data_IF_935639607863
#
_entry.id   IF_935639607863
#
_cell.length_a   1.000
_cell.length_b   1.000
_cell.length_c   1.000
_cell.angle_alpha   90.00
_cell.angle_beta   90.00
_cell.angle_gamma   90.00
#
_symmetry.space_group_name_H-M   'P 1'
#
loop_
_entity.id
_entity.type
_entity.pdbx_description
1 polymer ?
#
# COMPACT_ATOMS: atom_id res chain seq x y z
N UNK A 1 -29.12 -5.71 23.12
CA UNK A 1 -29.25 -5.12 21.71
C UNK A 1 -29.78 -3.63 22.50
N UNK A 2 -31.19 -3.39 22.38
CA UNK A 2 -31.94 -2.73 23.00
C UNK A 2 -31.26 -1.73 24.07
N UNK A 3 -30.28 -2.46 25.16
CA UNK A 3 -29.95 -1.21 26.36
C UNK A 3 -28.69 -0.67 25.45
N UNK A 4 -28.02 -1.09 24.25
CA UNK A 4 -27.03 -0.48 24.04
C UNK A 4 -27.84 0.60 23.17
N UNK A 5 -28.52 0.46 22.61
CA UNK A 5 -29.24 1.42 21.28
C UNK A 5 -29.82 2.57 22.41
N UNK A 6 -30.74 1.91 23.43
CA UNK A 6 -31.17 3.52 23.97
C UNK A 6 -29.55 4.24 24.93
N UNK A 7 -28.81 3.15 25.41
CA UNK A 7 -27.54 4.59 26.03
C UNK A 7 -27.09 4.90 25.01
N UNK A 8 -26.86 4.50 23.44
CA UNK A 8 -26.40 5.28 22.44
C UNK A 8 -27.34 6.61 22.12
N UNK A 9 -28.27 6.33 22.06
CA UNK A 9 -29.54 7.62 22.24
C UNK A 9 -29.08 8.67 23.05
N UNK A 10 -29.19 8.16 24.41
CA UNK A 10 -28.90 9.36 25.28
C UNK A 10 -27.89 10.13 25.66
N UNK A 11 -26.87 9.15 24.82
CA UNK A 11 -25.30 9.96 25.02
C UNK A 11 -25.28 10.96 24.06
N UNK A 12 -25.85 10.61 22.77
CA UNK A 12 -25.81 11.10 21.76
C UNK A 12 -27.15 12.52 22.04
N UNK A 13 -27.70 12.24 22.91
CA UNK A 13 -28.88 13.94 23.23
C UNK A 13 -27.75 14.60 24.19
N UNK A 14 -27.32 13.94 24.86
CA UNK A 14 -26.26 14.54 25.80
C UNK A 14 -25.48 15.56 25.26
N UNK A 15 -24.87 15.03 24.50
CA UNK A 15 -23.51 15.38 24.31
C UNK A 15 -23.89 16.56 23.09
N UNK A 16 -25.35 16.12 22.16
CA UNK A 16 -25.57 17.41 21.44
C UNK A 16 -25.79 18.35 22.33
N UNK A 17 -26.06 18.59 23.38
CA UNK A 17 -26.74 19.59 24.61
C UNK A 17 -25.32 19.82 24.91
N UNK A 18 -24.46 19.65 24.73
CA UNK A 18 -23.23 20.27 25.25
C UNK A 18 -22.59 19.57 26.50
N UNK A 19 -23.25 18.71 26.88
CA UNK A 19 -22.50 18.21 28.23
C UNK A 19 -21.33 17.25 27.93
N UNK A 20 -20.13 17.19 28.68
CA UNK A 20 -19.29 16.02 29.05
C UNK A 20 -19.90 15.02 30.01
N UNK A 21 -19.77 13.98 29.17
CA UNK A 21 -20.38 12.66 29.88
C UNK A 21 -18.76 11.48 30.15
N UNK A 22 -19.37 11.22 31.12
CA UNK A 22 -18.07 10.35 32.32
C UNK A 22 -19.17 8.37 32.44
N UNK A 23 -18.31 8.21 32.08
CA UNK A 23 -19.11 6.24 31.66
C UNK A 23 -18.30 5.61 32.69
N UNK A 24 -17.44 6.02 33.30
CA UNK A 24 -16.72 4.94 34.29
C UNK A 24 -15.20 4.39 33.68
N UNK A 25 -15.46 4.42 32.71
CA UNK A 25 -14.55 3.54 31.47
C UNK A 25 -13.86 4.67 30.91
N UNK A 26 -14.73 6.06 30.28
CA UNK A 26 -14.39 6.54 29.25
C UNK A 26 -14.90 7.94 29.86
N UNK A 27 -14.21 9.31 29.15
CA UNK A 27 -14.66 10.65 29.46
C UNK A 27 -15.12 11.25 27.82
N UNK A 28 -16.68 10.79 27.92
CA UNK A 28 -16.42 11.97 26.25
C UNK A 28 -16.81 13.51 26.66
N UNK A 29 -16.22 14.25 25.48
CA UNK A 29 -16.28 15.54 25.57
C UNK A 29 -16.57 16.52 24.34
N UNK A 30 -17.44 17.20 24.00
CA UNK A 30 -17.70 17.87 22.86
C UNK A 30 -16.85 19.20 22.82
N UNK A 31 -16.50 19.14 21.73
CA UNK A 31 -15.07 20.04 21.28
C UNK A 31 -15.65 20.83 20.16
N UNK A 32 -15.42 22.64 20.10
CA UNK A 32 -15.58 23.27 19.06
C UNK A 32 -13.91 23.45 18.34
N UNK A 33 -14.37 23.09 17.58
CA UNK A 33 -12.55 23.66 16.47
C UNK A 33 -13.22 24.43 15.24
N UNK A 34 -11.72 25.55 15.29
CA UNK A 34 -11.93 26.30 14.39
C UNK A 34 -11.21 26.71 14.87
N UNK A 35 -11.05 28.62 14.11
CA UNK A 35 -11.01 29.56 14.49
C UNK A 35 -11.73 31.13 14.29
N UNK A 36 -11.90 31.61 15.45
CA UNK A 36 -13.12 32.73 14.92
C UNK A 36 -12.19 33.49 14.73
N UNK A 37 -12.25 34.42 13.81
CA UNK A 37 -11.26 35.74 13.42
C UNK A 37 -11.77 37.05 13.84
N UNK A 38 -13.01 37.03 14.87
CA UNK A 38 -13.17 38.38 15.53
C UNK A 38 -14.17 38.17 16.41
N UNK A 39 -14.49 39.05 17.11
CA UNK A 39 -15.46 38.86 18.65
C UNK A 39 -16.89 38.65 18.25
N UNK A 40 -17.54 39.22 16.47
CA UNK A 40 -18.92 39.05 16.59
C UNK A 40 -19.07 38.09 15.01
N UNK A 41 -17.90 37.31 15.13
CA UNK A 41 -18.52 35.59 14.28
C UNK A 41 -18.86 34.54 14.95
N UNK A 42 -20.14 34.51 13.93
CA UNK A 42 -21.28 33.85 15.10
C UNK A 42 -20.48 32.35 13.91
N UNK A 43 -20.61 31.15 14.59
CA UNK A 43 -20.83 30.15 14.29
C UNK A 43 -20.68 29.68 12.61
N UNK A 44 -20.28 29.19 11.67
CA UNK A 44 -20.05 28.96 10.48
C UNK A 44 -19.67 27.68 9.74
N UNK A 45 -20.38 26.58 9.81
CA UNK A 45 -19.85 24.63 9.36
C UNK A 45 -18.86 25.24 8.05
N UNK A 46 -18.91 26.01 7.74
CA UNK A 46 -17.60 26.37 6.76
C UNK A 46 -16.06 26.60 6.71
N UNK A 47 -16.41 27.11 8.55
CA UNK A 47 -15.12 26.89 9.21
C UNK A 47 -14.66 26.60 10.61
N UNK A 48 -16.10 26.02 11.09
CA UNK A 48 -16.33 25.39 12.20
C UNK A 48 -16.33 24.10 12.31
N UNK A 49 -16.03 23.20 13.15
CA UNK A 49 -16.23 21.93 13.39
C UNK A 49 -16.62 21.77 14.87
N UNK A 50 -17.79 21.16 15.37
CA UNK A 50 -18.26 20.54 16.75
C UNK A 50 -17.66 19.01 16.22
N UNK A 51 -16.78 18.37 17.48
CA UNK A 51 -16.01 17.01 17.59
C UNK A 51 -16.57 16.47 18.97
N UNK A 52 -16.55 15.43 19.23
CA UNK A 52 -16.48 14.89 20.62
C UNK A 52 -14.78 14.08 20.93
N UNK A 53 -14.40 14.65 21.92
CA UNK A 53 -12.67 13.78 22.21
C UNK A 53 -13.29 12.82 23.27
N UNK A 54 -12.72 11.81 22.99
CA UNK A 54 -12.60 10.63 23.59
C UNK A 54 -11.62 10.04 24.88
N UNK A 55 -11.82 10.18 26.06
CA UNK A 55 -10.51 10.58 27.06
C UNK A 55 -10.63 8.56 27.70
N UNK A 56 -10.21 7.91 27.40
CA UNK A 56 -9.59 6.62 28.24
C UNK A 56 -9.75 6.79 29.67
N UNK A 57 -10.51 5.99 30.17
CA UNK A 57 -10.48 5.86 31.50
C UNK A 57 -9.26 5.27 32.48
N UNK A 58 -8.88 5.94 33.64
CA UNK A 58 -7.57 5.12 34.29
C UNK A 58 -7.23 3.57 33.97
N UNK A 59 -8.60 2.87 34.06
CA UNK A 59 -8.78 1.48 34.35
C UNK A 59 -7.97 1.04 32.88
N UNK A 60 -8.82 1.28 31.94
CA UNK A 60 -8.31 0.69 30.19
C UNK A 60 -6.53 1.07 30.34
N UNK A 61 -6.17 3.09 30.68
CA UNK A 61 -4.60 3.11 30.28
C UNK A 61 -3.88 2.09 31.09
N UNK A 62 -4.28 1.91 32.63
CA UNK A 62 -3.29 0.47 33.18
C UNK A 62 -3.13 -0.61 32.43
N UNK A 63 -4.47 -1.20 32.62
CA UNK A 63 -4.82 -2.42 31.65
C UNK A 63 -3.67 -2.38 29.90
N UNK A 64 -3.55 -1.49 29.61
CA UNK A 64 -2.69 -1.01 28.26
C UNK A 64 -1.28 -0.55 28.46
N UNK A 65 -0.96 -0.60 29.62
CA UNK A 65 0.39 -0.27 30.32
C UNK A 65 1.06 -2.03 30.50
N UNK A 66 -0.03 -2.89 31.03
CA UNK A 66 0.93 -4.21 30.84
C UNK A 66 0.47 -5.16 30.00
N UNK A 67 0.16 -4.44 28.48
CA UNK A 67 -0.30 -5.41 27.26
C UNK A 67 1.15 -5.41 26.85
N UNK A 68 1.55 -6.65 26.36
CA UNK A 68 2.64 -6.97 25.92
C UNK A 68 2.35 -6.45 24.54
N UNK A 69 3.09 -5.95 23.35
CA UNK A 69 2.74 -5.89 22.54
C UNK A 69 4.07 -6.44 21.40
N UNK A 70 3.81 -7.37 20.78
CA UNK A 70 4.29 -8.57 19.73
C UNK A 70 4.39 -7.82 18.60
N UNK A 71 5.62 -7.67 17.67
CA UNK A 71 6.00 -7.43 16.83
C UNK A 71 4.61 -8.36 15.49
N UNK A 72 4.04 -8.27 15.23
CA UNK A 72 3.44 -9.02 14.20
C UNK A 72 4.26 -8.92 12.72
N UNK A 73 4.70 -9.42 12.36
CA UNK A 73 5.00 -9.48 10.83
C UNK A 73 3.99 -9.76 9.92
N UNK A 74 3.25 -8.47 9.59
CA UNK A 74 2.23 -8.41 8.48
C UNK A 74 3.09 -8.27 7.27
N UNK A 75 2.92 -9.55 6.55
CA UNK A 75 3.19 -9.81 5.13
C UNK A 75 5.00 -10.04 5.42
N UNK A 76 5.01 -11.16 5.02
CA UNK A 76 6.80 -11.29 4.36
C UNK A 76 6.84 -10.40 3.28
N UNK A 77 7.68 -9.32 3.07
CA UNK A 77 7.46 -8.50 1.73
C UNK A 77 7.99 -9.28 0.90
N UNK A 78 6.88 -9.11 -0.63
CA UNK A 78 6.97 -9.46 -1.37
C UNK A 78 7.12 -8.77 -3.06
N UNK A 79 7.85 -9.04 -3.56
CA UNK A 79 7.60 -7.64 -4.78
C UNK A 79 6.06 -7.70 -5.30
N UNK A 80 6.04 -6.19 -5.58
CA UNK A 80 4.62 -6.13 -6.44
C UNK A 80 5.10 -5.33 -7.64
N UNK A 81 5.07 -6.41 -8.40
CA UNK A 81 5.18 -5.27 -10.10
C UNK A 81 3.92 -4.03 -10.29
N UNK A 82 3.56 -2.69 -10.47
CA UNK A 82 2.63 -2.01 -10.92
C UNK A 82 2.11 -1.96 -11.86
N UNK A 83 3.39 -1.51 -12.62
CA UNK A 83 3.27 -1.10 -14.21
C UNK A 83 4.45 -1.53 -14.90
N UNK A 84 4.62 -1.52 -16.17
CA UNK A 84 5.65 -1.89 -17.24
C UNK A 84 5.77 -0.31 -17.77
N UNK A 85 6.93 0.49 -17.71
CA UNK A 85 7.39 1.72 -18.38
C UNK A 85 8.22 1.76 -19.83
N UNK A 86 7.88 1.63 -21.17
CA UNK A 86 8.72 1.84 -21.97
C UNK A 86 9.40 2.93 -22.02
N UNK A 87 10.73 2.82 -22.20
CA UNK A 87 11.74 4.14 -22.74
C UNK A 87 11.06 4.95 -23.79
N UNK A 88 11.00 3.66 -24.83
CA UNK A 88 10.43 4.47 -26.11
C UNK A 88 9.00 4.07 -25.77
N UNK A 89 7.77 5.20 -26.14
CA UNK A 89 6.80 5.10 -25.97
C UNK A 89 6.20 4.99 -27.59
N UNK A 90 5.88 3.51 -27.46
CA UNK A 90 5.03 2.79 -28.86
C UNK A 90 3.56 1.94 -28.59
N UNK A 91 3.02 2.23 -27.96
CA UNK A 91 1.66 1.73 -27.37
C UNK A 91 1.86 0.42 -26.24
N UNK A 92 0.40 0.83 -25.77
CA UNK A 92 0.75 -0.22 -24.28
C UNK A 92 1.07 -2.06 -24.01
N UNK A 93 1.49 -2.23 -23.45
CA UNK A 93 2.22 -3.75 -23.72
C UNK A 93 2.70 -4.46 -24.90
N UNK A 94 3.26 -3.38 -26.05
CA UNK A 94 4.58 -4.12 -26.91
C UNK A 94 5.39 -3.41 -27.06
N UNK A 95 6.37 -4.49 -27.48
CA UNK A 95 7.52 -4.04 -26.97
C UNK A 95 8.48 -4.74 -28.15
N UNK A 96 9.48 -4.19 -28.76
CA UNK A 96 10.49 -4.80 -29.50
C UNK A 96 11.59 -5.41 -29.12
N UNK A 97 12.34 -6.31 -29.17
CA UNK A 97 13.67 -7.16 -29.31
C UNK A 97 14.76 -5.74 -29.25
N UNK A 98 15.30 -5.63 -28.17
CA UNK A 98 16.71 -4.84 -27.66
C UNK A 98 15.76 -3.38 -27.46
N UNK A 99 14.61 -3.18 -26.60
CA UNK A 99 13.80 -1.96 -26.24
C UNK A 99 14.29 -2.33 -24.43
N UNK A 100 14.68 -1.33 -24.28
CA UNK A 100 14.76 -0.90 -23.00
C UNK A 100 13.38 -0.62 -22.20
N UNK A 101 13.12 -1.47 -21.18
CA UNK A 101 12.11 -1.22 -20.17
C UNK A 101 12.15 -0.72 -18.72
N UNK A 102 11.31 0.32 -17.96
CA UNK A 102 11.38 -0.03 -16.62
C UNK A 102 9.72 -0.66 -16.02
N UNK A 103 10.74 -1.31 -15.43
CA UNK A 103 9.49 -2.09 -14.33
C UNK A 103 9.45 -1.58 -13.01
N UNK A 104 8.23 -0.51 -13.21
CA UNK A 104 7.95 -0.07 -11.48
C UNK A 104 6.93 -0.64 -10.46
N UNK A 105 7.21 -0.65 -9.66
CA UNK A 105 6.82 -1.55 -8.59
C UNK A 105 7.36 -1.24 -7.30
N UNK A 106 7.28 -2.02 -6.14
CA UNK A 106 7.68 -1.87 -4.67
C UNK A 106 8.63 -3.27 -4.32
N UNK A 107 9.62 -3.24 -3.96
CA UNK A 107 10.52 -4.19 -2.97
C UNK A 107 11.00 -4.80 -4.51
N UNK A 108 11.56 -4.18 -5.16
CA UNK A 108 12.19 -4.73 -6.58
C UNK A 108 13.55 -5.05 -6.74
N UNK A 109 14.15 -5.08 -5.61
CA UNK A 109 15.67 -4.85 -5.47
C UNK A 109 15.57 -6.22 -5.44
N UNK A 110 17.12 -6.84 -6.26
CA UNK A 110 17.75 -7.67 -6.50
C UNK A 110 19.09 -7.69 -6.09
N UNK A 111 20.08 -8.63 -6.13
CA UNK A 111 21.49 -9.08 -6.29
C UNK A 111 21.16 -10.29 -7.30
N UNK A 112 21.85 -9.56 -8.52
CA UNK A 112 22.05 -10.39 -10.04
C UNK A 112 22.61 -11.96 -10.15
N UNK A 113 21.72 -12.92 -9.13
CA UNK A 113 22.34 -14.00 -9.26
C UNK A 113 21.64 -15.19 -10.42
N UNK A 114 22.10 -16.33 -10.29
CA UNK A 114 21.46 -17.29 -11.41
C UNK A 114 20.14 -17.43 -11.48
N UNK A 115 19.31 -17.37 -10.05
CA UNK A 115 18.15 -17.52 -9.30
C UNK A 115 17.29 -15.90 -9.09
N UNK A 116 18.15 -15.23 -8.91
CA UNK A 116 17.27 -13.88 -9.01
C UNK A 116 17.32 -13.09 -10.38
N UNK A 117 16.02 -12.08 -10.31
CA UNK A 117 16.53 -11.41 -11.24
C UNK A 117 15.00 -11.58 -12.31
N UNK A 118 14.78 -10.87 -13.57
CA UNK A 118 13.70 -10.99 -14.17
C UNK A 118 13.91 -11.79 -15.45
N UNK A 119 12.91 -12.34 -15.63
CA UNK A 119 12.21 -13.98 -16.33
C UNK A 119 11.01 -13.41 -17.25
N UNK A 120 11.41 -13.68 -18.76
CA UNK A 120 10.47 -13.56 -19.89
C UNK A 120 9.94 -15.36 -20.08
N UNK A 121 8.54 -15.52 -19.72
CA UNK A 121 8.06 -16.91 -19.75
C UNK A 121 6.86 -16.45 -21.01
N UNK A 122 7.41 -17.81 -22.11
CA UNK A 122 6.40 -17.58 -23.42
C UNK A 122 5.07 -18.04 -23.10
N UNK A 123 4.06 -17.80 -23.59
CA UNK A 123 2.60 -18.15 -23.17
C UNK A 123 2.47 -19.55 -23.68
N UNK A 124 3.05 -20.12 -24.95
CA UNK A 124 3.23 -20.83 -25.55
C UNK A 124 4.55 -22.16 -25.43
N UNK A 125 5.41 -22.19 -24.78
CA UNK A 125 6.71 -22.64 -24.56
C UNK A 125 7.08 -22.86 -22.99
N UNK A 126 7.40 -23.66 -22.51
CA UNK A 126 7.77 -24.00 -21.02
C UNK A 126 9.34 -23.23 -20.95
N UNK A 127 9.87 -22.93 -21.54
CA UNK A 127 11.58 -22.40 -21.46
C UNK A 127 11.16 -21.05 -21.11
N UNK A 128 11.78 -20.74 -20.20
CA UNK A 128 12.04 -19.29 -19.74
C UNK A 128 13.07 -18.79 -20.23
N UNK A 129 13.36 -17.30 -20.50
CA UNK A 129 14.33 -16.76 -20.97
C UNK A 129 14.93 -15.79 -19.69
N UNK A 130 15.92 -15.84 -19.30
CA UNK A 130 16.47 -15.03 -18.29
C UNK A 130 16.95 -13.58 -19.12
N UNK A 131 16.66 -12.19 -18.39
CA UNK A 131 17.15 -11.72 -19.30
C UNK A 131 18.12 -10.56 -18.68
N UNK A 132 19.60 -10.57 -19.19
CA UNK A 132 21.07 -10.86 -19.15
C UNK A 132 21.42 -8.84 -18.81
N UNK A 133 20.65 -7.79 -19.12
CA UNK A 133 20.95 -6.69 -19.52
C UNK A 133 19.99 -6.26 -18.08
N UNK A 134 20.88 -5.40 -17.09
CA UNK A 134 20.09 -4.58 -16.44
C UNK A 134 20.73 -2.93 -16.35
N UNK A 135 20.16 -2.07 -16.55
CA UNK A 135 20.34 -0.57 -16.78
C UNK A 135 20.25 0.16 -15.21
N UNK A 136 18.98 -0.17 -14.32
CA UNK A 136 19.25 0.18 -13.00
C UNK A 136 18.40 -1.04 -12.16
N UNK A 137 18.70 -1.28 -10.98
CA UNK A 137 17.70 -1.85 -10.02
C UNK A 137 17.90 -1.17 -8.83
N UNK A 138 16.65 -0.90 -8.31
CA UNK A 138 16.32 -0.08 -7.05
C UNK A 138 15.21 -0.75 -6.69
N UNK A 139 15.08 -0.29 -5.45
CA UNK A 139 13.84 -0.97 -4.51
C UNK A 139 12.40 -0.89 -5.26
N UNK A 140 11.82 0.25 -6.11
CA UNK A 140 11.03 1.00 -6.97
C UNK A 140 11.03 0.87 -7.98
N UNK A 141 11.90 0.40 -8.82
CA UNK A 141 12.22 0.14 -10.09
C UNK A 141 13.31 -0.38 -10.39
N UNK A 142 12.96 -1.38 -11.54
CA UNK A 142 14.18 -2.12 -12.38
C UNK A 142 14.23 -1.81 -14.22
N UNK A 143 15.33 -1.47 -14.12
CA UNK A 143 15.18 -0.78 -15.67
C UNK A 143 15.95 -2.41 -16.23
N UNK A 144 15.44 -3.05 -17.52
CA UNK A 144 15.87 -4.11 -18.49
C UNK A 144 15.99 -3.78 -19.76
N UNK A 145 16.70 -4.54 -20.35
CA UNK A 145 16.90 -4.73 -21.97
C UNK A 145 16.25 -5.91 -22.23
N UNK A 146 15.76 -5.78 -23.38
CA UNK A 146 14.79 -7.14 -24.07
C UNK A 146 15.65 -7.59 -24.67
N UNK A 147 16.01 -9.35 -24.38
CA UNK A 147 16.99 -10.04 -24.95
C UNK A 147 16.92 -9.27 -26.81
N UNK A 148 17.84 -9.65 -27.81
CA UNK A 148 17.64 -9.60 -29.02
C UNK A 148 17.20 -10.54 -29.99
N UNK A 149 17.73 -11.66 -29.30
CA UNK A 149 17.50 -13.22 -29.74
C UNK A 149 16.13 -13.79 -29.44
N UNK A 150 15.51 -13.36 -28.68
CA UNK A 150 13.85 -13.57 -27.98
C UNK A 150 13.22 -13.80 -29.68
N UNK A 151 12.52 -15.20 -29.26
CA UNK A 151 11.57 -15.16 -30.40
C UNK A 151 10.05 -14.57 -30.42
N UNK A 152 9.51 -14.01 -31.58
CA UNK A 152 8.14 -13.12 -31.55
C UNK A 152 7.09 -13.69 -30.90
N UNK A 153 6.42 -13.01 -30.29
CA UNK A 153 4.98 -13.69 -29.06
C UNK A 153 4.89 -13.25 -28.16
N UNK A 154 3.67 -13.56 -27.29
CA UNK A 154 3.21 -13.53 -25.82
C UNK A 154 3.93 -13.83 -24.57
N UNK A 155 4.47 -13.34 -24.24
CA UNK A 155 5.31 -13.48 -22.78
C UNK A 155 4.61 -12.59 -21.49
N UNK A 156 4.81 -13.84 -20.80
CA UNK A 156 4.49 -13.04 -19.14
C UNK A 156 6.29 -12.61 -18.14
N UNK A 157 6.01 -11.52 -18.01
CA UNK A 157 7.35 -10.89 -17.28
C UNK A 157 7.13 -11.51 -15.77
N UNK A 158 8.34 -11.87 -14.94
CA UNK A 158 8.33 -12.75 -13.78
C UNK A 158 9.58 -12.18 -13.12
N UNK A 159 9.57 -11.37 -12.17
CA UNK A 159 10.56 -10.98 -11.51
C UNK A 159 10.55 -11.86 -9.65
N UNK A 160 12.17 -12.08 -9.92
CA UNK A 160 12.73 -13.15 -8.28
C UNK A 160 13.31 -12.50 -7.90
N UNK A 161 13.28 -12.18 -6.76
CA UNK A 161 13.83 -11.64 -5.74
C UNK A 161 13.89 -12.81 -4.66
N UNK A 162 14.65 -12.73 -3.78
CA UNK A 162 15.44 -12.96 -2.50
C UNK A 162 14.90 -12.07 -1.01
N UNK A 163 14.01 -12.69 -0.09
CA UNK A 163 13.69 -12.19 1.04
C UNK A 163 14.28 -12.87 2.17
N UNK A 164 15.37 -12.60 2.59
CA UNK A 164 16.41 -13.02 3.66
C UNK A 164 16.33 -14.36 2.60
N UNK A 165 15.99 -15.51 3.09
CA UNK A 165 16.60 -16.81 2.63
C UNK A 165 15.57 -17.79 1.99
N UNK A 166 14.54 -16.38 1.34
CA UNK A 166 13.41 -17.43 0.53
C UNK A 166 13.19 -16.58 -0.93
N UNK A 167 13.16 -16.82 -1.60
CA UNK A 167 13.30 -16.73 -3.19
C UNK A 167 11.32 -16.46 -3.24
N UNK A 168 11.14 -15.51 -3.44
CA UNK A 168 9.47 -14.76 -3.71
C UNK A 168 9.71 -14.53 -5.26
N UNK A 169 8.89 -14.95 -5.95
CA UNK A 169 8.19 -14.93 -7.38
C UNK A 169 6.84 -13.91 -7.46
N UNK A 170 7.38 -12.90 -8.49
CA UNK A 170 5.85 -11.85 -9.00
C UNK A 170 5.83 -11.85 -10.30
N UNK A 171 4.47 -11.94 -10.97
CA UNK A 171 4.03 -11.92 -12.24
C UNK A 171 3.70 -10.67 -12.52
N UNK A 172 4.02 -10.39 -13.61
CA UNK A 172 2.86 -9.22 -14.05
C UNK A 172 2.04 -9.71 -14.52
N UNK A 173 0.41 -8.94 -14.28
CA UNK A 173 -0.47 -9.67 -14.44
C UNK A 173 -1.17 -9.27 -15.96
N UNK A 174 -0.62 -8.89 -16.90
CA UNK A 174 -0.87 -8.47 -18.01
C UNK A 174 0.62 -9.15 -19.17
N UNK A 175 0.03 -10.27 -19.95
CA UNK A 175 0.66 -10.54 -20.86
C UNK A 175 0.82 -9.06 -21.48
N UNK A 176 2.54 -9.28 -22.14
CA UNK A 176 3.59 -8.54 -22.83
C UNK A 176 3.52 -9.43 -24.73
N UNK A 177 3.56 -7.98 -25.44
CA UNK A 177 3.86 -8.72 -26.82
C UNK A 177 5.22 -8.08 -27.13
N UNK A 178 5.97 -9.20 -27.71
CA UNK A 178 7.63 -8.81 -27.82
C UNK A 178 7.60 -8.84 -29.68
N UNK A 179 7.89 -8.43 -30.51
CA UNK A 179 7.53 -8.70 -31.78
C UNK A 179 9.30 -8.84 -32.23
#
# INVERSE_FOLDING_TARGET
IAVLDNLSSILQTQLANGYSIDLGFCLLRPELKGNFSSYEEKFSRKKHRIDVSFFPGKKIIKSLKMATARKTTNLSPTPIISHLRPVLDRGKNVFHRGDMISIVGKDLKFTETETEGVFLLPNRSKQETRVAEYFCIKPSEVGIKIPDLLSPGTYVLVLRVFFGDTLKEEKYSEPIQIN
#
